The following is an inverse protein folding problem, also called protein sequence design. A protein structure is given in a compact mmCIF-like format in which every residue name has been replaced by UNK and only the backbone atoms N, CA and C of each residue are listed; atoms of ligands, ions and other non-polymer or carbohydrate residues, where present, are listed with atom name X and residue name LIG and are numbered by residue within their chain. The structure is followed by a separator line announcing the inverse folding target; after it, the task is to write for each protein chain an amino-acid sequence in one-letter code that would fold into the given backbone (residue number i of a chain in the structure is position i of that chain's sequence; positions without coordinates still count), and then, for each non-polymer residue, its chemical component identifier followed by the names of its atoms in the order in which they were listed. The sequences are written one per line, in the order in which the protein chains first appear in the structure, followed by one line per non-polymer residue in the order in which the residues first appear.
data_IF_852876086849
#
_entry.id   IF_852876086849
#
_cell.length_a   1.000
_cell.length_b   1.000
_cell.length_c   1.000
_cell.angle_alpha   90.00
_cell.angle_beta   90.00
_cell.angle_gamma   90.00
#
_symmetry.space_group_name_H-M   'P 1'
#
loop_
_entity.id
_entity.type
_entity.pdbx_description
1 polymer ?
#
# COMPACT_ATOMS: atom_id res chain seq x y z
N UNK A 1 -11.82 1.30 44.39
CA UNK A 1 -11.74 2.59 45.24
C UNK A 1 -10.44 3.47 45.16
N UNK A 2 -9.77 3.07 44.15
CA UNK A 2 -7.64 3.03 43.91
C UNK A 2 -7.58 4.32 43.12
N UNK A 3 -8.74 4.39 42.11
CA UNK A 3 -8.67 6.12 41.50
C UNK A 3 -8.56 6.96 42.16
N UNK A 4 -9.33 7.38 43.38
CA UNK A 4 -9.65 8.42 44.24
C UNK A 4 -8.73 9.02 45.06
N UNK A 5 -7.99 7.33 45.88
CA UNK A 5 -6.82 7.84 46.93
C UNK A 5 -5.73 8.47 45.54
N UNK A 6 -5.67 7.81 44.12
CA UNK A 6 -3.94 8.10 43.87
C UNK A 6 -4.12 9.78 43.55
N UNK A 7 -5.47 10.40 42.76
CA UNK A 7 -5.81 11.70 42.18
C UNK A 7 -5.48 12.46 43.38
N UNK A 8 -5.74 11.98 45.26
CA UNK A 8 -5.59 12.68 46.19
C UNK A 8 -4.50 13.25 46.62
N UNK A 9 -3.18 12.21 45.90
CA UNK A 9 -1.69 12.37 46.25
C UNK A 9 -1.11 13.05 44.70
N UNK A 10 -2.07 13.28 43.68
CA UNK A 10 -0.94 13.78 42.84
C UNK A 10 -0.96 13.60 41.80
N UNK A 11 -1.15 11.97 41.80
CA UNK A 11 -0.95 11.17 40.23
C UNK A 11 -2.15 11.31 39.92
N UNK A 12 -1.97 11.66 38.48
CA UNK A 12 -3.06 11.35 37.41
C UNK A 12 -3.20 9.60 37.10
N UNK A 13 -5.07 9.47 37.22
CA UNK A 13 -5.35 8.07 37.85
C UNK A 13 -5.24 7.45 36.28
N UNK A 14 -5.18 8.04 34.90
CA UNK A 14 -5.00 7.84 33.89
C UNK A 14 -3.44 8.53 32.88
N UNK A 15 -2.98 7.73 32.44
CA UNK A 15 -1.33 8.33 31.79
C UNK A 15 -2.31 8.68 30.00
N UNK A 16 -2.56 9.85 29.50
CA UNK A 16 -3.25 10.33 28.09
C UNK A 16 -2.65 9.15 27.03
N UNK A 17 -3.41 8.27 26.72
CA UNK A 17 -3.16 7.76 25.17
C UNK A 17 -2.16 8.65 24.79
N UNK A 18 -1.08 7.85 23.77
CA UNK A 18 -0.24 8.55 22.81
C UNK A 18 -0.96 8.93 21.52
N UNK A 19 -1.03 9.79 20.99
CA UNK A 19 -2.03 10.22 19.46
C UNK A 19 -1.05 8.65 18.83
N UNK A 20 -1.85 7.98 18.50
CA UNK A 20 -2.10 7.13 17.01
C UNK A 20 -0.79 7.71 16.17
N UNK A 21 0.36 7.03 16.17
CA UNK A 21 0.96 6.90 15.22
C UNK A 21 0.80 6.82 14.04
N UNK A 22 1.13 7.62 12.78
CA UNK A 22 0.76 7.10 11.29
C UNK A 22 0.85 5.44 11.45
N UNK A 23 -0.47 5.25 10.86
CA UNK A 23 -0.06 3.48 10.94
C UNK A 23 1.06 3.30 10.32
N UNK A 24 2.25 2.22 10.22
CA UNK A 24 3.54 1.96 9.46
C UNK A 24 2.58 1.45 8.40
N UNK A 25 1.24 0.55 8.15
CA UNK A 25 0.74 0.01 6.95
C UNK A 25 0.60 0.83 6.07
N UNK A 26 0.09 2.86 6.46
CA UNK A 26 -0.15 3.25 5.67
C UNK A 26 1.47 3.80 4.86
N UNK A 27 2.17 3.52 5.40
CA UNK A 27 3.82 4.02 4.48
C UNK A 27 4.37 2.31 3.64
N UNK A 28 3.53 1.08 3.44
CA UNK A 28 3.61 0.24 3.05
C UNK A 28 3.15 0.50 1.91
N UNK A 29 1.72 0.23 2.07
CA UNK A 29 0.17 1.07 1.18
C UNK A 29 0.80 2.15 0.17
N UNK A 30 1.37 3.31 0.27
CA UNK A 30 1.77 4.03 -0.14
C UNK A 30 2.68 3.96 -1.09
N UNK A 31 3.64 3.47 -0.61
CA UNK A 31 5.05 2.30 -1.94
C UNK A 31 4.77 1.82 -2.78
N UNK A 32 3.68 0.57 -2.29
CA UNK A 32 2.94 -0.28 -3.02
C UNK A 32 2.65 0.43 -4.26
N UNK A 33 1.49 1.51 -3.82
CA UNK A 33 0.49 2.74 -4.55
C UNK A 33 1.55 3.07 -5.29
N UNK A 34 2.56 3.83 -4.96
CA UNK A 34 3.67 4.66 -6.28
C UNK A 34 4.22 3.81 -6.77
N UNK A 35 4.60 2.60 -7.12
CA UNK A 35 4.89 1.70 -8.19
C UNK A 35 4.51 1.45 -8.76
N UNK A 36 2.78 0.82 -8.22
CA UNK A 36 1.81 0.77 -9.21
C UNK A 36 1.43 2.09 -10.72
N UNK A 37 0.96 3.25 -9.43
CA UNK A 37 1.11 4.69 -10.64
C UNK A 37 2.23 4.61 -11.54
N UNK A 38 3.82 4.41 -10.72
CA UNK A 38 5.07 4.59 -11.95
C UNK A 38 4.58 3.83 -13.46
N UNK A 39 4.60 2.60 -12.69
CA UNK A 39 3.58 1.28 -13.72
C UNK A 39 3.04 2.27 -14.61
N UNK A 40 1.72 2.19 -13.87
CA UNK A 40 0.67 2.88 -15.15
C UNK A 40 1.13 3.97 -15.96
N UNK A 41 1.66 4.99 -15.33
CA UNK A 41 2.76 6.12 -16.36
C UNK A 41 3.28 5.50 -17.74
N UNK A 42 4.21 4.81 -16.90
CA UNK A 42 5.23 4.46 -17.78
C UNK A 42 4.29 3.71 -18.98
N UNK A 43 3.48 2.49 -18.53
CA UNK A 43 1.88 1.85 -19.71
C UNK A 43 1.93 2.72 -20.87
N UNK A 44 1.30 3.99 -20.14
CA UNK A 44 0.53 4.65 -21.05
C UNK A 44 1.46 5.58 -22.22
N UNK A 45 2.81 5.98 -21.56
CA UNK A 45 3.92 6.87 -22.29
C UNK A 45 4.98 6.07 -23.51
N UNK A 46 4.45 4.72 -23.20
CA UNK A 46 5.07 3.93 -24.53
C UNK A 46 4.22 3.61 -25.21
N UNK A 47 2.47 3.97 -25.37
CA UNK A 47 1.43 3.89 -26.46
C UNK A 47 0.91 2.92 -26.06
N UNK A 48 0.81 1.95 -25.37
CA UNK A 48 0.09 0.79 -24.84
C UNK A 48 -1.14 0.91 -24.33
N UNK A 49 -1.81 0.02 -24.46
CA UNK A 49 -3.55 -0.04 -24.38
C UNK A 49 -3.56 0.65 -22.95
N UNK A 50 -4.82 2.01 -23.10
CA UNK A 50 -5.22 2.87 -22.22
C UNK A 50 -6.29 2.17 -20.94
N UNK A 51 -6.94 1.35 -21.16
CA UNK A 51 -7.82 0.43 -20.40
C UNK A 51 -6.38 -0.27 -18.99
N UNK A 52 -5.69 -0.94 -19.63
CA UNK A 52 -4.75 -1.48 -18.96
C UNK A 52 -3.71 -0.30 -17.68
N UNK A 53 -3.20 0.70 -18.29
CA UNK A 53 -2.90 1.65 -17.80
C UNK A 53 -3.91 2.49 -16.84
N UNK A 54 -4.94 2.74 -17.27
CA UNK A 54 -5.50 2.85 -16.44
C UNK A 54 -6.11 2.10 -15.25
N UNK A 55 -6.09 0.87 -15.12
CA UNK A 55 -6.61 -0.20 -14.15
C UNK A 55 -5.09 -0.36 -13.24
N UNK A 56 -3.85 0.09 -13.58
CA UNK A 56 -2.86 0.23 -12.65
C UNK A 56 -3.06 1.30 -11.92
N UNK A 57 -3.30 2.56 -12.43
CA UNK A 57 -3.88 4.16 -11.49
C UNK A 57 -4.97 3.57 -10.62
N UNK A 58 -5.69 3.03 -11.49
CA UNK A 58 -7.08 2.74 -10.15
C UNK A 58 -6.41 1.46 -8.76
N UNK A 59 -6.11 0.50 -9.41
CA UNK A 59 -5.23 -0.17 -8.21
C UNK A 59 -4.38 0.58 -7.50
N UNK A 60 -3.31 1.62 -7.81
CA UNK A 60 -2.26 2.45 -7.23
C UNK A 60 -3.36 3.31 -6.06
N UNK A 61 -4.53 3.77 -6.35
CA UNK A 61 -5.59 4.41 -5.57
C UNK A 61 -5.97 3.98 -4.51
N UNK A 62 -6.57 2.67 -5.20
CA UNK A 62 -7.81 2.13 -4.19
C UNK A 62 -6.57 1.69 -2.92
N UNK A 63 -5.24 1.14 -3.29
CA UNK A 63 -4.51 0.62 -1.79
C UNK A 63 -3.72 1.71 -1.02
N UNK A 64 -3.54 2.90 -2.15
CA UNK A 64 -3.32 4.48 -0.70
C UNK A 64 -4.78 4.47 0.20
N UNK A 65 -6.06 4.31 -0.10
CA UNK A 65 -6.91 4.63 0.61
C UNK A 65 -7.05 3.00 1.47
N UNK A 66 -6.64 2.46 1.12
CA UNK A 66 -7.22 0.83 2.29
C UNK A 66 -6.71 1.37 3.41
N UNK A 67 -7.85 0.96 4.58
CA UNK A 67 -7.48 0.77 5.71
C UNK A 67 -6.74 -0.53 6.44
N UNK A 68 -6.25 -1.29 5.03
CA UNK A 68 -5.57 -2.66 5.31
C UNK A 68 -4.19 -2.30 4.78
N UNK A 69 -3.53 -3.14 5.37
CA UNK A 69 -2.44 -3.70 5.12
C UNK A 69 -1.86 -4.37 3.69
N UNK A 70 -1.75 -4.36 2.69
CA UNK A 70 -2.04 -5.10 1.74
C UNK A 70 -0.50 -6.07 1.57
N UNK A 71 1.07 -5.19 2.06
CA UNK A 71 1.84 -6.24 2.28
C UNK A 71 1.56 -7.39 3.19
N UNK A 72 0.59 -7.14 4.43
CA UNK A 72 0.34 -8.20 5.28
C UNK A 72 -0.63 -9.26 4.08
N UNK A 73 -1.82 -8.38 3.62
CA UNK A 73 -2.35 -9.50 3.01
C UNK A 73 -1.98 -10.15 1.49
N UNK A 74 -0.84 -9.94 1.56
CA UNK A 74 0.15 -10.55 0.21
C UNK A 74 0.78 -11.62 0.51
N UNK A 75 1.28 -11.40 2.16
CA UNK A 75 2.33 -12.45 2.37
C UNK A 75 1.23 -13.80 3.22
N UNK A 76 -0.05 -13.59 3.60
CA UNK A 76 -1.20 -14.13 3.67
C UNK A 76 -1.70 -15.39 2.56
N UNK A 77 -1.47 -14.88 1.31
CA UNK A 77 -1.71 -15.41 0.18
C UNK A 77 -3.29 -14.88 -0.10
N UNK A 78 -3.82 -14.07 0.57
CA UNK A 78 -5.15 -13.04 0.49
C UNK A 78 -5.66 -12.07 -0.65
N UNK A 79 -4.84 -11.83 -1.66
CA UNK A 79 -4.96 -10.53 -2.53
C UNK A 79 -5.78 -11.09 -3.33
N UNK A 80 -6.59 -12.12 -3.40
CA UNK A 80 -7.56 -12.42 -4.15
C UNK A 80 -8.85 -11.75 -3.57
N UNK A 81 -9.06 -11.98 -2.18
CA UNK A 81 -10.06 -11.31 -1.79
C UNK A 81 -10.84 -9.91 -2.34
N UNK A 82 -9.56 -9.21 -3.12
CA UNK A 82 -9.92 -7.85 -2.99
C UNK A 82 -10.38 -7.92 -4.39
N UNK A 83 -11.95 -7.66 -4.77
CA UNK A 83 -12.11 -8.05 -6.22
C UNK A 83 -12.14 -6.98 -7.29
N UNK A 84 -11.31 -5.84 -6.50
CA UNK A 84 -11.22 -4.46 -7.31
C UNK A 84 -9.61 -4.56 -8.00
N UNK A 85 -8.77 -6.02 -7.23
CA UNK A 85 -7.33 -6.13 -7.67
C UNK A 85 -7.44 -6.63 -9.08
N UNK A 86 -7.32 -6.80 -10.19
CA UNK A 86 -7.12 -7.11 -11.25
C UNK A 86 -5.66 -7.87 -11.33
N UNK A 87 -5.65 -9.17 -12.37
CA UNK A 87 -4.42 -9.91 -11.93
C UNK A 87 -3.03 -9.53 -12.54
N UNK A 88 -2.74 -8.75 -13.33
CA UNK A 88 -1.60 -7.81 -14.03
C UNK A 88 -1.18 -6.97 -12.33
N UNK A 89 -2.17 -6.10 -11.49
CA UNK A 89 -1.80 -5.40 -10.21
C UNK A 89 -1.73 -6.41 -9.42
N UNK A 90 -1.69 -7.41 -9.24
CA UNK A 90 -1.86 -8.42 -8.08
C UNK A 90 -0.24 -9.18 -8.11
N UNK A 91 0.08 -9.78 -9.42
CA UNK A 91 1.52 -10.31 -9.65
C UNK A 91 2.52 -8.59 -9.48
N UNK A 92 1.91 -7.95 -10.28
CA UNK A 92 3.31 -6.65 -9.50
C UNK A 92 3.66 -6.44 -8.02
N UNK A 93 1.95 -6.74 -7.11
CA UNK A 93 2.40 -6.39 -5.84
C UNK A 93 3.02 -7.77 -5.27
N UNK A 94 2.61 -9.38 -5.63
CA UNK A 94 3.32 -10.38 -5.46
C UNK A 94 5.07 -9.86 -5.62
N UNK A 95 5.29 -9.78 -6.95
CA UNK A 95 6.67 -9.28 -6.88
C UNK A 95 7.46 -8.46 -6.03
N UNK A 96 6.44 -7.30 -5.93
CA UNK A 96 7.23 -6.27 -5.05
C UNK A 96 7.22 -6.70 -2.98
N UNK A 97 6.62 -7.44 -3.18
CA UNK A 97 6.62 -7.69 -1.59
C UNK A 97 7.38 -9.23 -1.33
N UNK A 98 7.81 -9.83 -2.41
CA UNK A 98 9.17 -10.70 -2.06
C UNK A 98 10.23 -10.19 -2.30
N UNK A 99 10.60 -8.98 -3.58
CA UNK A 99 11.63 -9.01 -4.26
C UNK A 99 12.22 -7.68 -4.11
N UNK A 100 10.89 -6.75 -3.10
CA UNK A 100 11.47 -5.23 -2.95
C UNK A 100 11.26 -4.43 -4.73
N UNK A 101 11.46 -5.28 -5.69
CA UNK A 101 11.49 -5.01 -7.28
C UNK A 101 10.02 -5.51 -8.37
N UNK A 102 9.68 -5.00 -9.13
CA UNK A 102 8.52 -5.59 -10.70
C UNK A 102 9.56 -5.76 -11.49
N UNK A 103 9.70 -7.12 -12.40
CA UNK A 103 10.16 -7.52 -13.16
C UNK A 103 9.43 -6.26 -14.35
N UNK A 104 8.07 -6.68 -13.94
CA UNK A 104 7.14 -6.07 -15.08
C UNK A 104 7.47 -3.92 -15.30
N UNK A 105 7.75 -3.42 -13.70
CA UNK A 105 8.60 -1.94 -13.98
C UNK A 105 9.95 -1.89 -14.57
N UNK A 106 11.12 -2.91 -14.62
CA UNK A 106 12.15 -3.09 -15.00
C UNK A 106 12.29 -3.02 -16.37
N UNK A 107 10.91 -3.79 -17.02
CA UNK A 107 10.84 -4.03 -18.70
C UNK A 107 10.37 -2.44 -19.02
N UNK A 108 9.06 -1.84 -18.58
CA UNK A 108 8.59 -0.49 -18.99
C UNK A 108 9.54 0.46 -18.90
N UNK A 109 10.79 0.35 -17.87
CA UNK A 109 11.54 1.45 -18.03
C UNK A 109 12.79 1.35 -19.09
N UNK A 110 12.94 0.24 -19.19
CA UNK A 110 14.03 0.29 -20.38
C UNK A 110 13.39 0.20 -21.67
N UNK A 111 12.06 -0.19 -22.04
CA UNK A 111 11.25 0.19 -23.08
C UNK A 111 11.04 1.81 -23.07
N UNK A 112 10.95 2.24 -22.71
CA UNK A 112 11.03 4.07 -22.72
C UNK A 112 11.89 4.43 -23.15
N UNK A 113 13.11 4.64 -22.09
CA UNK A 113 14.64 5.17 -22.63
C UNK A 113 15.57 4.21 -24.09
N UNK A 114 14.61 3.55 -24.58
CA UNK A 114 14.73 2.94 -25.90
C UNK A 114 14.75 3.68 -27.01
#
# INVERSE_FOLDING_TARGET
MFAIQAAAVGLKPFVERPLPADSPALAHNRWLAGELAIIGELWLRIERSEGRGQAFFRAARLIDEADRDIQVLCSEGNLGILPWLEPPSREVIEELVAAGRSSLREELEAEYLS
#
